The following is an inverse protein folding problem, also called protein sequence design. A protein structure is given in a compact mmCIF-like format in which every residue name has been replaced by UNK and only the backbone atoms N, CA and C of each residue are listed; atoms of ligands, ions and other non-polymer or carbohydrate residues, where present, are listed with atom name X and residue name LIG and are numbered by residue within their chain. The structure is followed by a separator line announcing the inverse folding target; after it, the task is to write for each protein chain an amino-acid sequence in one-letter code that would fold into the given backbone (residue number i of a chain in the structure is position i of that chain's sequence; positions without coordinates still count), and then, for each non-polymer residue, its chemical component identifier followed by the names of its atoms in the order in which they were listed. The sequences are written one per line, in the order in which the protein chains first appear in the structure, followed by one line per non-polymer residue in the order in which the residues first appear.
data_IF_219084047263
#
_entry.id   IF_219084047263
#
_cell.length_a   1.000
_cell.length_b   1.000
_cell.length_c   1.000
_cell.angle_alpha   90.00
_cell.angle_beta   90.00
_cell.angle_gamma   90.00
#
_symmetry.space_group_name_H-M   'P 1'
#
loop_
_entity.id
_entity.type
_entity.pdbx_description
1 polymer ?
#
# COMPACT_ATOMS: atom_id res chain seq x y z
N UNK A 1 2.69 27.21 -1.49
CA UNK A 1 3.82 26.91 -2.24
C UNK A 1 3.40 26.15 -3.51
N UNK A 2 3.84 27.18 -4.77
CA UNK A 2 3.45 26.40 -5.67
C UNK A 2 4.74 25.67 -6.21
N UNK A 3 4.00 24.01 -5.79
CA UNK A 3 4.02 22.53 -6.47
C UNK A 3 5.21 22.36 -7.57
N UNK A 4 6.03 21.85 -7.77
CA UNK A 4 6.67 21.67 -8.72
C UNK A 4 6.35 20.40 -9.30
N UNK A 5 5.59 20.25 -10.54
CA UNK A 5 5.21 18.69 -10.61
C UNK A 5 6.37 18.97 -11.45
N UNK A 6 7.37 17.93 -11.22
CA UNK A 6 8.63 17.38 -11.73
C UNK A 6 7.65 16.56 -13.16
N UNK A 7 7.63 17.33 -13.77
CA UNK A 7 7.29 16.40 -15.13
C UNK A 7 8.98 16.04 -15.58
N UNK A 8 8.72 14.38 -15.81
CA UNK A 8 9.45 13.47 -16.61
C UNK A 8 9.47 13.73 -18.03
N UNK A 9 10.21 14.68 -18.17
CA UNK A 9 10.85 14.61 -19.66
C UNK A 9 11.54 13.49 -19.97
N UNK A 10 11.09 12.11 -20.32
CA UNK A 10 11.89 11.58 -21.16
C UNK A 10 12.82 11.64 -22.12
N UNK A 11 13.83 12.20 -21.99
CA UNK A 11 15.30 12.58 -22.89
C UNK A 11 15.30 11.35 -23.00
N UNK A 12 15.90 10.19 -24.49
CA UNK A 12 16.05 9.38 -24.46
C UNK A 12 17.41 8.93 -24.27
N UNK A 13 17.73 8.64 -23.21
CA UNK A 13 18.95 8.16 -21.94
C UNK A 13 18.70 6.55 -22.28
N UNK A 14 20.07 6.14 -21.92
CA UNK A 14 20.28 4.93 -21.89
C UNK A 14 19.53 4.11 -21.12
N UNK A 15 19.13 2.81 -21.33
CA UNK A 15 17.88 1.68 -20.19
C UNK A 15 18.62 2.14 -18.74
N UNK A 16 18.37 2.35 -17.46
CA UNK A 16 18.90 2.79 -16.61
C UNK A 16 18.68 1.17 -15.92
N UNK A 17 20.43 0.51 -15.10
CA UNK A 17 20.40 0.03 -15.11
C UNK A 17 19.38 -1.38 -14.10
N UNK A 18 18.89 -2.29 -14.42
CA UNK A 18 17.28 -2.92 -14.38
C UNK A 18 17.82 -3.42 -12.84
N UNK A 19 18.83 -3.63 -12.41
CA UNK A 19 19.64 -4.49 -10.83
C UNK A 19 18.55 -3.61 -9.64
N UNK A 20 18.18 -3.82 -9.12
CA UNK A 20 17.45 -3.33 -8.13
C UNK A 20 18.34 -3.05 -6.82
N UNK A 21 18.46 -1.58 -6.32
CA UNK A 21 19.88 -1.07 -5.42
C UNK A 21 19.57 -2.12 -4.22
N UNK A 22 21.01 -2.20 -3.70
CA UNK A 22 21.30 -3.12 -2.04
C UNK A 22 20.47 -2.58 -1.35
N UNK A 23 19.80 -1.15 -1.06
CA UNK A 23 19.34 -0.79 -0.07
C UNK A 23 18.05 -1.04 -0.25
N UNK A 24 17.36 -1.13 -1.76
CA UNK A 24 16.13 -1.76 -1.63
C UNK A 24 15.83 -3.56 -1.14
N UNK A 25 16.75 -4.07 -1.61
CA UNK A 25 16.72 -5.39 -1.22
C UNK A 25 16.93 -5.70 0.02
N UNK A 26 17.59 -4.91 1.32
CA UNK A 26 17.84 -4.71 2.40
C UNK A 26 16.41 -4.17 3.12
N UNK A 27 15.80 -3.27 2.72
CA UNK A 27 14.89 -2.70 3.00
C UNK A 27 13.39 -3.94 3.33
N UNK A 28 13.27 -4.45 2.24
CA UNK A 28 12.73 -5.33 1.82
C UNK A 28 12.72 -6.77 2.45
N UNK A 29 14.19 -6.67 3.02
CA UNK A 29 14.39 -8.37 3.30
C UNK A 29 14.69 -8.84 2.77
N UNK A 30 15.22 -8.77 1.24
CA UNK A 30 15.59 -9.81 0.34
C UNK A 30 17.15 -9.74 0.16
N UNK A 31 17.16 -11.41 -0.87
CA UNK A 31 18.64 -11.30 -1.32
C UNK A 31 18.66 -10.83 -2.65
N UNK A 32 20.00 -10.94 -3.22
CA UNK A 32 20.36 -10.44 -4.15
C UNK A 32 19.96 -11.75 -5.35
N UNK A 33 19.38 -11.63 -6.57
CA UNK A 33 18.94 -13.09 -7.24
C UNK A 33 19.78 -13.81 -7.35
N UNK A 34 21.45 -13.47 -7.64
CA UNK A 34 22.36 -14.59 -8.09
C UNK A 34 22.44 -15.26 -6.73
N UNK A 35 22.26 -14.62 -5.28
CA UNK A 35 22.18 -15.54 -4.06
C UNK A 35 21.20 -16.68 -4.59
N UNK A 36 20.07 -16.63 -4.77
CA UNK A 36 18.73 -17.81 -5.03
C UNK A 36 19.29 -18.56 -6.50
N UNK A 37 19.92 -17.66 -7.41
CA UNK A 37 20.23 -18.59 -8.17
C UNK A 37 21.42 -19.84 -7.89
N UNK A 38 22.32 -19.01 -7.05
CA UNK A 38 23.62 -20.30 -6.85
C UNK A 38 22.68 -21.22 -5.41
N UNK A 39 21.61 -21.06 -5.11
CA UNK A 39 21.19 -22.03 -3.72
C UNK A 39 20.27 -23.15 -4.68
N UNK A 40 19.67 -22.88 -6.58
CA UNK A 40 19.14 -23.71 -7.21
C UNK A 40 17.63 -23.34 -7.56
N UNK A 41 17.41 -22.56 -6.62
CA UNK A 41 16.16 -21.88 -6.71
C UNK A 41 15.76 -21.48 -8.33
N UNK A 42 14.13 -21.98 -8.45
CA UNK A 42 13.90 -21.59 -9.79
C UNK A 42 12.68 -20.11 -9.41
N UNK A 43 13.35 -18.97 -9.46
CA UNK A 43 12.72 -17.50 -9.19
C UNK A 43 11.83 -16.94 -10.16
N UNK A 44 10.86 -16.51 -10.07
CA UNK A 44 10.37 -15.18 -10.36
C UNK A 44 9.95 -14.23 -9.75
N UNK A 45 10.51 -13.23 -9.84
CA UNK A 45 10.03 -12.24 -8.78
C UNK A 45 10.37 -10.61 -9.55
N UNK A 46 9.35 -9.44 -9.08
CA UNK A 46 8.82 -8.59 -9.64
C UNK A 46 9.03 -7.23 -8.46
N UNK A 47 9.80 -6.27 -8.36
CA UNK A 47 9.75 -5.06 -7.64
C UNK A 47 8.83 -3.87 -8.01
N UNK A 48 8.10 -2.98 -7.37
CA UNK A 48 7.09 -2.02 -7.71
C UNK A 48 7.31 -0.93 -7.26
N UNK A 49 8.06 0.25 -8.33
CA UNK A 49 7.85 1.46 -7.65
C UNK A 49 6.60 2.68 -8.44
N UNK A 50 5.72 3.35 -7.23
CA UNK A 50 4.94 4.19 -8.18
C UNK A 50 4.84 5.13 -8.68
N UNK A 51 3.52 5.78 -9.57
CA UNK A 51 3.97 7.07 -10.14
C UNK A 51 4.84 8.42 -9.65
N UNK A 52 4.66 8.42 -7.94
CA UNK A 52 5.56 8.90 -7.23
C UNK A 52 7.00 8.40 -6.85
N UNK A 53 7.68 7.80 -7.43
CA UNK A 53 8.29 7.22 -7.23
C UNK A 53 9.53 6.52 -6.24
N UNK A 54 8.40 6.05 -5.37
CA UNK A 54 7.84 5.59 -4.03
C UNK A 54 8.11 3.94 -4.53
N UNK A 55 8.99 3.45 -3.36
CA UNK A 55 9.20 1.77 -3.63
C UNK A 55 7.97 1.17 -2.87
N UNK A 56 7.34 0.21 -3.50
CA UNK A 56 5.83 -0.49 -2.50
C UNK A 56 6.38 -1.77 -1.97
N UNK A 57 6.90 -2.96 -2.40
CA UNK A 57 6.80 -4.41 -2.18
C UNK A 57 7.42 -4.79 -3.51
N UNK A 58 8.25 -5.99 -3.02
CA UNK A 58 8.58 -7.15 -3.45
C UNK A 58 7.42 -8.77 -3.67
N UNK A 59 7.21 -8.88 -5.07
CA UNK A 59 6.50 -10.50 -4.99
C UNK A 59 7.35 -11.56 -6.19
N UNK A 60 7.28 -12.62 -4.99
CA UNK A 60 8.79 -13.42 -5.42
C UNK A 60 7.48 -15.04 -5.56
N UNK A 61 7.37 -15.78 -6.80
CA UNK A 61 7.54 -16.89 -6.91
C UNK A 61 8.48 -17.86 -6.88
N UNK A 62 8.69 -18.32 -6.09
CA UNK A 62 9.62 -19.40 -5.93
C UNK A 62 9.48 -20.62 -5.74
N UNK A 63 10.26 -22.08 -6.21
CA UNK A 63 10.46 -23.32 -6.31
C UNK A 63 11.87 -23.62 -5.63
N UNK A 64 11.86 -24.08 -4.44
CA UNK A 64 13.34 -24.60 -3.61
C UNK A 64 13.80 -26.19 -4.68
N UNK A 65 14.87 -26.42 -3.80
CA UNK A 65 14.92 -27.90 -4.71
C UNK A 65 14.25 -28.59 -4.09
N UNK A 66 13.74 -30.12 -4.15
CA UNK A 66 12.73 -30.87 -3.20
C UNK A 66 11.55 -29.78 -2.50
N UNK A 67 11.06 -28.90 -2.44
CA UNK A 67 10.29 -28.08 -1.85
C UNK A 67 9.12 -27.71 -2.82
N UNK A 68 7.46 -27.66 -2.57
CA UNK A 68 6.77 -27.04 -3.34
C UNK A 68 6.63 -25.41 -3.67
N UNK A 69 6.55 -25.10 -4.60
CA UNK A 69 6.62 -23.98 -4.86
C UNK A 69 5.78 -22.80 -4.23
N UNK A 70 6.28 -21.59 -3.81
CA UNK A 70 5.82 -20.75 -2.80
C UNK A 70 5.81 -19.54 -3.21
N UNK A 71 4.43 -18.60 -3.15
CA UNK A 71 4.87 -17.22 -3.44
C UNK A 71 4.60 -15.92 -1.90
N UNK A 72 5.81 -15.30 -1.95
CA UNK A 72 6.44 -14.19 -0.76
C UNK A 72 5.93 -12.64 -1.37
N UNK A 73 5.42 -12.25 -0.66
CA UNK A 73 5.54 -10.89 -0.93
C UNK A 73 5.77 -10.29 0.41
N UNK A 74 6.98 -9.18 0.11
CA UNK A 74 7.88 -8.50 1.29
C UNK A 74 7.69 -7.19 0.73
N UNK A 75 7.22 -6.47 2.04
CA UNK A 75 6.94 -5.03 2.07
C UNK A 75 8.74 -4.20 2.95
N UNK A 76 8.50 -3.33 2.94
CA UNK A 76 9.45 -3.04 4.17
C UNK A 76 9.12 -3.06 5.49
N UNK A 77 10.09 -2.99 6.02
CA UNK A 77 10.74 -2.93 8.11
C UNK A 77 10.51 -4.61 7.72
N UNK A 78 10.37 -5.26 6.83
CA UNK A 78 10.84 -6.52 7.44
C UNK A 78 9.07 -7.30 7.50
N UNK A 79 8.15 -6.68 6.62
CA UNK A 79 6.98 -7.10 6.82
C UNK A 79 6.82 -8.27 5.34
N UNK A 80 6.56 -9.51 5.83
CA UNK A 80 6.41 -10.47 4.47
C UNK A 80 5.34 -11.19 4.90
N UNK A 81 4.66 -11.98 4.02
CA UNK A 81 3.41 -12.79 3.58
C UNK A 81 3.96 -14.03 2.93
N UNK A 82 3.81 -15.42 3.41
CA UNK A 82 4.17 -16.28 2.64
C UNK A 82 3.03 -17.44 2.46
N UNK A 83 2.60 -18.04 1.02
CA UNK A 83 2.22 -19.18 1.12
C UNK A 83 2.37 -20.19 -0.24
N UNK A 84 1.78 -21.53 0.16
CA UNK A 84 2.06 -22.53 -1.20
C UNK A 84 1.47 -22.16 -2.62
N UNK A 85 1.82 -22.15 -3.23
CA UNK A 85 1.00 -22.14 -4.79
C UNK A 85 0.50 -23.29 -5.28
N UNK A 86 -0.85 -23.06 -6.21
CA UNK A 86 -1.20 -24.31 -6.60
C UNK A 86 0.07 -24.94 -7.89
N UNK A 87 -0.19 -25.86 -8.38
CA UNK A 87 0.16 -26.33 -9.42
C UNK A 87 -0.05 -25.25 -10.69
N UNK A 88 -1.09 -25.28 -10.65
CA UNK A 88 -1.61 -24.25 -11.93
C UNK A 88 -0.87 -22.97 -11.83
N UNK A 89 -1.27 -22.00 -10.67
CA UNK A 89 -0.57 -20.98 -10.73
C UNK A 89 0.76 -20.70 -11.12
N UNK A 90 1.48 -21.81 -10.46
CA UNK A 90 2.77 -22.17 -10.91
C UNK A 90 3.33 -22.30 -11.96
N UNK A 91 2.29 -23.08 -12.69
CA UNK A 91 2.30 -23.31 -14.56
C UNK A 91 2.39 -22.17 -15.47
N UNK A 92 0.99 -21.30 -14.49
CA UNK A 92 0.84 -20.06 -15.52
C UNK A 92 1.92 -18.84 -15.13
N UNK A 93 2.84 -18.76 -13.74
CA UNK A 93 3.77 -17.85 -13.73
C UNK A 93 5.14 -18.16 -15.25
N UNK A 94 5.59 -19.63 -14.87
CA UNK A 94 5.96 -20.37 -15.68
C UNK A 94 5.74 -19.60 -17.31
N UNK A 95 4.89 -20.36 -18.01
CA UNK A 95 3.72 -19.92 -19.29
C UNK A 95 3.98 -18.49 -19.34
N UNK A 96 3.95 -17.45 -18.28
CA UNK A 96 3.36 -15.95 -18.92
C UNK A 96 4.89 -15.20 -18.98
N UNK A 97 6.16 -15.80 -18.33
CA UNK A 97 7.01 -15.59 -17.85
C UNK A 97 8.23 -15.01 -18.94
N UNK A 98 8.03 -15.88 -20.77
CA UNK A 98 8.19 -15.65 -21.78
C UNK A 98 8.19 -14.31 -22.51
N UNK A 99 6.83 -13.79 -21.87
CA UNK A 99 6.75 -11.79 -22.23
C UNK A 99 7.76 -11.23 -22.05
N UNK A 100 8.35 -11.39 -20.85
CA UNK A 100 9.19 -10.26 -20.38
C UNK A 100 10.50 -10.39 -21.19
N UNK A 101 10.73 -11.47 -22.56
CA UNK A 101 11.92 -11.38 -23.17
C UNK A 101 11.83 -10.95 -24.15
N UNK A 102 10.59 -10.10 -24.97
CA UNK A 102 9.81 -9.64 -25.77
C UNK A 102 10.41 -7.96 -26.05
N UNK A 103 10.92 -7.88 -27.12
CA UNK A 103 11.37 -6.55 -27.12
C UNK A 103 10.33 -5.48 -27.29
N UNK A 104 10.72 -4.34 -26.73
CA UNK A 104 10.17 -3.03 -26.43
C UNK A 104 9.81 -2.56 -27.84
N UNK A 105 8.47 -1.96 -28.14
CA UNK A 105 8.30 -1.43 -29.40
C UNK A 105 8.60 -0.05 -29.00
N UNK A 106 9.72 1.15 -28.82
CA UNK A 106 9.34 2.50 -28.21
C UNK A 106 8.29 3.20 -29.20
N UNK A 107 7.68 4.40 -27.75
CA UNK A 107 7.09 5.31 -28.18
C UNK A 107 7.57 5.96 -29.58
N UNK A 108 7.04 6.20 -30.78
CA UNK A 108 7.30 7.17 -31.54
C UNK A 108 7.44 8.31 -30.99
N UNK A 109 8.30 8.91 -31.41
CA UNK A 109 8.78 10.75 -31.15
C UNK A 109 7.32 11.33 -31.48
N UNK A 110 7.17 12.06 -31.33
CA UNK A 110 6.43 13.42 -31.15
C UNK A 110 5.31 13.13 -32.64
N UNK A 111 4.20 12.18 -32.20
CA UNK A 111 3.19 12.24 -33.21
C UNK A 111 2.89 13.81 -34.22
N UNK A 112 3.25 13.89 -35.47
CA UNK A 112 3.09 15.26 -35.63
C UNK A 112 0.97 15.12 -36.40
N UNK A 113 0.45 15.20 -36.16
CA UNK A 113 -1.16 14.71 -37.31
C UNK A 113 -1.35 16.67 -37.40
N UNK A 114 -0.86 16.33 -38.76
CA UNK A 114 -0.91 17.77 -39.32
C UNK A 114 -0.17 18.74 -39.03
N UNK A 115 -0.48 19.69 -38.65
CA UNK A 115 0.09 21.13 -38.16
C UNK A 115 0.41 21.19 -36.43
N UNK A 116 -0.51 20.37 -35.94
CA UNK A 116 -0.65 20.05 -34.37
C UNK A 116 0.83 18.94 -33.80
N UNK A 117 1.64 19.15 -32.93
CA UNK A 117 2.49 18.33 -32.48
C UNK A 117 0.86 17.60 -31.13
N UNK A 118 0.88 16.48 -31.17
CA UNK A 118 0.40 15.56 -29.95
C UNK A 118 1.48 15.50 -29.43
N UNK A 119 1.42 15.46 -27.55
CA UNK A 119 2.36 15.20 -26.95
C UNK A 119 1.52 14.43 -26.02
N UNK A 120 2.23 13.25 -25.61
CA UNK A 120 1.84 11.68 -25.13
C UNK A 120 2.60 12.43 -23.61
N UNK A 121 1.14 12.59 -22.65
CA UNK A 121 1.63 12.61 -20.94
C UNK A 121 1.13 11.85 -20.43
N UNK A 122 2.22 11.07 -19.62
CA UNK A 122 1.76 9.99 -18.85
C UNK A 122 1.61 10.46 -17.63
N UNK A 123 0.56 10.43 -16.91
CA UNK A 123 0.60 10.92 -15.86
C UNK A 123 1.23 10.03 -14.25
N UNK A 124 0.94 8.68 -14.64
CA UNK A 124 1.03 7.83 -13.53
C UNK A 124 1.62 6.53 -13.94
N UNK A 125 3.70 6.76 -13.83
CA UNK A 125 4.63 6.25 -14.44
C UNK A 125 4.98 5.05 -13.77
N UNK A 126 4.30 3.85 -13.34
CA UNK A 126 4.72 3.30 -12.23
C UNK A 126 5.97 2.02 -13.09
N UNK A 127 7.11 2.04 -12.14
CA UNK A 127 7.93 1.13 -12.99
C UNK A 127 7.92 -0.14 -12.17
N UNK A 128 8.13 -1.31 -13.33
CA UNK A 128 8.10 -2.46 -12.55
C UNK A 128 9.63 -3.05 -13.04
N UNK A 129 10.39 -4.02 -11.83
CA UNK A 129 11.73 -4.65 -12.49
C UNK A 129 11.47 -6.09 -11.74
N UNK A 130 11.45 -6.90 -12.86
CA UNK A 130 11.34 -8.13 -12.81
C UNK A 130 12.86 -9.18 -13.02
N UNK A 131 12.92 -10.07 -11.78
CA UNK A 131 14.07 -10.99 -12.13
C UNK A 131 13.84 -12.26 -12.29
N UNK A 132 14.75 -12.68 -12.75
CA UNK A 132 14.34 -14.75 -13.18
C UNK A 132 16.03 -14.76 -12.87
N UNK A 133 15.43 -16.52 -12.27
CA UNK A 133 16.61 -17.19 -11.83
C UNK A 133 16.30 -18.75 -12.54
N UNK A 134 17.37 -19.64 -12.66
CA UNK A 134 17.31 -21.26 -12.69
C UNK A 134 16.13 -21.19 -13.48
N UNK A 135 15.33 -20.51 -14.21
CA UNK A 135 14.26 -20.76 -15.52
C UNK A 135 14.58 -21.45 -17.08
N UNK A 136 13.46 -21.42 -17.64
CA UNK A 136 13.74 -21.73 -18.70
C UNK A 136 13.66 -20.01 -19.85
N UNK A 137 14.33 -19.53 -20.73
CA UNK A 137 14.14 -18.87 -21.38
C UNK A 137 13.11 -19.13 -22.66
N UNK A 138 12.77 -17.71 -23.42
CA UNK A 138 12.02 -18.19 -24.50
C UNK A 138 12.75 -19.35 -25.88
N UNK A 139 11.86 -20.38 -25.89
CA UNK A 139 12.36 -21.76 -26.96
C UNK A 139 12.68 -22.56 -25.85
N UNK A 140 12.99 -22.92 -24.62
CA UNK A 140 13.02 -23.71 -23.90
C UNK A 140 14.79 -24.13 -23.07
N UNK A 141 15.32 -23.21 -23.68
CA UNK A 141 17.29 -22.91 -23.06
C UNK A 141 16.88 -22.72 -21.62
N UNK A 142 17.66 -23.24 -20.51
CA UNK A 142 17.72 -22.84 -19.11
C UNK A 142 18.15 -21.17 -19.19
N UNK A 143 18.20 -20.59 -18.28
CA UNK A 143 19.21 -19.46 -18.31
C UNK A 143 20.23 -19.44 -17.51
N UNK A 144 21.42 -18.84 -18.31
CA UNK A 144 22.85 -19.99 -18.08
C UNK A 144 23.15 -18.75 -16.67
N UNK A 145 22.75 -17.57 -16.48
CA UNK A 145 22.69 -16.56 -15.80
C UNK A 145 21.28 -15.88 -15.35
N UNK A 146 20.97 -14.84 -13.97
CA UNK A 146 20.04 -14.18 -13.80
C UNK A 146 19.61 -13.30 -14.62
N UNK A 147 18.30 -13.33 -15.26
CA UNK A 147 17.88 -12.48 -15.85
C UNK A 147 17.01 -11.07 -15.37
N UNK A 148 17.35 -10.18 -16.43
CA UNK A 148 16.84 -8.85 -15.25
C UNK A 148 16.02 -8.05 -16.09
N UNK A 149 14.98 -7.32 -16.05
CA UNK A 149 14.65 -6.34 -16.90
C UNK A 149 13.42 -5.13 -16.31
N UNK A 150 13.44 -3.94 -16.68
CA UNK A 150 13.14 -3.14 -16.11
C UNK A 150 12.60 -2.01 -16.82
N UNK A 151 10.97 -1.42 -16.36
CA UNK A 151 10.29 -1.06 -17.56
C UNK A 151 8.99 0.19 -16.83
N UNK A 152 9.25 1.21 -17.58
CA UNK A 152 8.06 2.01 -16.73
C UNK A 152 6.98 2.06 -17.82
N UNK A 153 5.72 2.16 -17.15
CA UNK A 153 4.16 1.45 -17.79
C UNK A 153 4.24 3.13 -18.93
N UNK A 154 5.33 3.82 -18.96
CA UNK A 154 4.85 5.03 -20.09
C UNK A 154 5.73 5.12 -20.60
N UNK A 155 6.46 3.75 -21.00
CA UNK A 155 7.79 3.46 -22.10
C UNK A 155 7.49 3.44 -23.42
N UNK A 156 6.11 2.55 -23.94
CA UNK A 156 5.84 2.02 -25.05
C UNK A 156 4.48 2.11 -25.41
N UNK A 157 4.01 3.17 -26.50
CA UNK A 157 2.64 2.50 -26.96
C UNK A 157 2.75 0.89 -27.13
N UNK A 158 1.76 -0.09 -26.12
CA UNK A 158 1.28 -1.28 -26.53
C UNK A 158 1.31 -1.94 -25.31
N UNK A 159 1.64 -3.34 -26.02
CA UNK A 159 1.57 -4.37 -24.29
C UNK A 159 2.94 -3.80 -23.68
N UNK A 160 3.00 -3.55 -22.53
CA UNK A 160 4.08 -3.30 -21.86
C UNK A 160 4.55 -4.95 -21.26
N UNK A 161 5.52 -5.68 -21.89
CA UNK A 161 5.74 -6.54 -21.13
C UNK A 161 5.95 -7.04 -19.89
N UNK A 162 6.86 -5.97 -19.30
CA UNK A 162 7.62 -6.41 -17.97
C UNK A 162 6.69 -6.03 -17.21
N UNK A 163 5.76 -4.77 -17.34
CA UNK A 163 4.61 -4.63 -16.59
C UNK A 163 3.50 -5.54 -16.51
N UNK A 164 3.03 -5.93 -17.56
CA UNK A 164 2.31 -6.77 -17.75
C UNK A 164 2.72 -8.41 -16.91
N UNK A 165 3.67 -8.76 -17.39
CA UNK A 165 4.14 -9.96 -16.00
C UNK A 165 3.69 -9.91 -14.51
N UNK A 166 4.91 -8.53 -14.14
CA UNK A 166 4.17 -7.92 -13.06
C UNK A 166 3.00 -7.97 -12.18
N UNK A 167 2.22 -7.81 -13.09
CA UNK A 167 1.04 -7.61 -12.90
C UNK A 167 -0.22 -8.80 -12.47
N UNK A 168 0.10 -9.48 -13.45
CA UNK A 168 0.35 -11.29 -13.54
C UNK A 168 0.78 -12.08 -11.99
N UNK A 169 1.96 -11.76 -11.81
CA UNK A 169 2.65 -12.14 -10.57
C UNK A 169 1.80 -11.95 -9.14
N UNK A 170 1.53 -10.04 -9.59
CA UNK A 170 0.67 -9.53 -8.50
C UNK A 170 -0.55 -10.29 -8.18
N UNK A 171 -1.39 -10.56 -9.02
CA UNK A 171 -2.41 -11.26 -9.40
C UNK A 171 -2.68 -12.45 -9.02
N UNK A 172 -1.82 -13.32 -9.40
CA UNK A 172 -1.73 -14.97 -8.92
C UNK A 172 -1.48 -14.47 -7.08
N UNK A 173 -0.09 -13.81 -6.75
CA UNK A 173 -0.12 -13.60 -5.17
C UNK A 173 -1.04 -13.46 -4.32
N UNK A 174 -2.19 -12.87 -4.89
CA UNK A 174 -3.58 -12.36 -4.74
C UNK A 174 -4.49 -13.49 -4.02
N UNK A 175 -4.56 -13.99 -5.46
CA UNK A 175 -5.24 -15.44 -5.34
C UNK A 175 -5.14 -16.59 -4.13
N UNK A 176 -3.50 -16.47 -4.11
CA UNK A 176 -2.65 -17.44 -3.09
C UNK A 176 -3.33 -16.87 -1.48
N UNK A 177 -3.97 -15.87 -1.30
CA UNK A 177 -3.97 -15.10 -0.17
C UNK A 177 -5.65 -14.84 0.32
N UNK A 178 -6.30 -15.50 0.54
CA UNK A 178 -7.50 -15.16 0.84
C UNK A 178 -7.75 -14.34 1.58
N UNK A 179 -7.04 -13.52 2.77
CA UNK A 179 -7.42 -11.93 3.20
C UNK A 179 -7.29 -10.92 2.22
N UNK A 180 -6.35 -11.12 0.91
CA UNK A 180 -5.81 -10.11 0.12
C UNK A 180 -6.89 -9.94 -1.21
N UNK A 181 -7.30 -11.49 -1.02
CA UNK A 181 -8.60 -11.50 -1.73
C UNK A 181 -10.27 -11.02 -1.35
N UNK A 182 -10.22 -10.92 0.25
CA UNK A 182 -11.22 -9.97 0.43
C UNK A 182 -11.00 -8.09 0.73
N UNK A 183 -9.75 -7.60 0.49
CA UNK A 183 -9.81 -6.63 -0.04
C UNK A 183 -10.53 -6.21 -1.40
N UNK A 184 -11.52 -5.15 -0.81
CA UNK A 184 -12.30 -4.67 -2.06
C UNK A 184 -11.77 -4.24 -3.55
N UNK A 185 -11.83 -4.52 -4.45
CA UNK A 185 -10.59 -3.95 -5.56
C UNK A 185 -11.26 -2.78 -6.34
N UNK A 186 -12.61 -2.39 -6.16
CA UNK A 186 -13.08 -1.28 -6.50
C UNK A 186 -12.51 -0.09 -5.38
N UNK A 187 -11.84 0.04 -4.48
CA UNK A 187 -11.20 0.54 -3.55
C UNK A 187 -9.87 0.98 -3.89
N UNK A 188 -9.49 -0.40 -4.81
CA UNK A 188 -7.81 -0.39 -5.14
C UNK A 188 -7.33 0.07 -6.40
N UNK A 189 -6.54 0.87 -7.13
CA UNK A 189 -6.07 1.11 -8.33
C UNK A 189 -5.45 -0.28 -8.65
N UNK A 190 -4.73 -0.69 -7.87
CA UNK A 190 -4.34 -1.95 -9.01
C UNK A 190 -4.08 -3.55 -7.46
N UNK A 191 -3.57 -4.73 -7.97
CA UNK A 191 -3.33 -5.94 -7.07
C UNK A 191 -2.40 -5.48 -6.25
N UNK A 192 -1.14 -4.53 -7.57
CA UNK A 192 0.08 -4.27 -6.06
C UNK A 192 -0.30 -3.33 -5.13
N UNK A 193 -1.01 -2.47 -5.22
CA UNK A 193 -1.65 -1.67 -3.70
C UNK A 193 -2.29 -2.23 -2.97
N UNK A 194 -3.32 -3.30 -3.64
CA UNK A 194 -3.90 -4.26 -2.76
C UNK A 194 -3.12 -5.08 -1.42
N UNK A 195 -2.16 -5.53 -2.29
CA UNK A 195 -0.91 -6.61 -1.97
C UNK A 195 -0.17 -5.84 -0.81
N UNK A 196 0.01 -4.59 -1.03
CA UNK A 196 0.76 -3.56 -0.36
C UNK A 196 0.34 -3.27 1.14
N UNK A 197 -1.36 -3.03 0.62
CA UNK A 197 -2.66 -3.29 2.57
C UNK A 197 -2.50 -4.15 3.03
N UNK A 198 -2.51 -5.55 1.93
CA UNK A 198 -2.44 -6.96 2.62
C UNK A 198 -1.37 -7.00 3.82
N UNK A 199 -0.33 -6.62 3.50
CA UNK A 199 0.76 -6.44 4.54
C UNK A 199 0.82 -5.91 6.46
N UNK A 200 -0.26 -5.15 5.94
CA UNK A 200 -0.67 -4.42 7.15
C UNK A 200 -1.29 -5.27 8.65
N UNK A 201 -2.18 -6.41 7.76
CA UNK A 201 -3.24 -7.36 8.40
C UNK A 201 -2.72 -7.92 9.06
N UNK A 202 -3.27 -8.22 10.38
CA UNK A 202 -2.57 -9.13 11.78
C UNK A 202 -3.94 -9.69 12.02
N UNK A 203 -3.40 -10.82 12.97
CA UNK A 203 -4.40 -11.78 13.62
C UNK A 203 -5.47 -12.59 12.45
N UNK A 204 -6.82 -12.57 12.99
CA UNK A 204 -7.59 -12.91 11.59
C UNK A 204 -7.54 -12.27 10.51
N UNK A 205 -6.36 -12.63 9.62
CA UNK A 205 -6.71 -12.17 8.61
C UNK A 205 -7.66 -11.27 7.57
N UNK A 206 -8.91 -12.36 7.90
CA UNK A 206 -10.24 -12.25 6.72
C UNK A 206 -10.87 -11.60 7.62
N UNK A 207 -10.94 -11.39 9.01
CA UNK A 207 -11.84 -10.29 9.72
C UNK A 207 -10.79 -8.87 9.63
N UNK A 208 -10.08 -9.12 9.66
CA UNK A 208 -9.19 -7.82 9.51
C UNK A 208 -9.20 -7.22 8.34
N UNK A 209 -9.23 -7.79 7.01
CA UNK A 209 -9.68 -7.27 5.96
C UNK A 209 -10.64 -6.73 5.61
N UNK A 210 -11.98 -7.35 6.31
CA UNK A 210 -13.14 -6.89 6.02
C UNK A 210 -13.54 -6.02 6.99
N UNK A 211 -12.94 -5.58 8.06
CA UNK A 211 -12.28 -4.53 8.78
C UNK A 211 -11.95 -3.17 7.78
N UNK A 212 -10.98 -3.58 7.26
CA UNK A 212 -9.85 -2.69 6.44
C UNK A 212 -10.78 -1.89 5.29
N UNK A 213 -11.43 -3.27 4.94
CA UNK A 213 -12.67 -2.53 3.26
C UNK A 213 -13.66 -1.99 3.82
N UNK A 214 -14.32 -1.95 4.89
CA UNK A 214 -15.16 -1.68 5.79
C UNK A 214 -14.94 0.14 6.02
N UNK A 215 -13.82 0.22 6.65
CA UNK A 215 -13.48 1.52 6.71
C UNK A 215 -12.37 2.40 5.79
N UNK A 216 -11.76 1.68 5.31
CA UNK A 216 -10.80 2.37 4.56
C UNK A 216 -10.02 3.30 5.09
N UNK A 217 -9.24 4.55 4.31
CA UNK A 217 -8.92 5.52 4.92
C UNK A 217 -10.03 6.23 5.64
N UNK A 218 -9.95 7.08 6.81
CA UNK A 218 -10.41 7.93 8.28
C UNK A 218 -10.66 9.03 7.08
N UNK A 219 -11.63 10.20 7.07
CA UNK A 219 -12.16 11.46 6.53
C UNK A 219 -10.54 12.21 6.51
N UNK A 220 -10.15 12.39 5.36
CA UNK A 220 -9.31 13.28 5.58
C UNK A 220 -9.36 15.18 5.72
N UNK A 221 -8.66 15.65 6.62
CA UNK A 221 -7.81 17.16 6.91
C UNK A 221 -7.54 17.72 5.77
N UNK A 222 -6.68 17.30 4.80
CA UNK A 222 -5.72 17.68 4.08
C UNK A 222 -6.30 18.67 2.97
N UNK A 223 -5.42 19.88 2.79
CA UNK A 223 -5.58 20.56 1.67
C UNK A 223 -6.59 21.44 1.19
N UNK A 224 -7.27 21.72 2.05
CA UNK A 224 -8.58 22.68 1.31
C UNK A 224 -9.57 21.23 1.89
N UNK A 225 -9.71 20.25 2.17
CA UNK A 225 -10.80 19.55 2.60
C UNK A 225 -11.15 19.78 4.27
N UNK A 226 -12.10 19.61 4.11
CA UNK A 226 -12.57 19.94 5.70
C UNK A 226 -13.91 18.62 5.89
N UNK A 227 -13.45 17.78 6.07
CA UNK A 227 -14.44 16.51 6.09
C UNK A 227 -15.78 16.51 7.47
N UNK A 228 -16.85 16.29 7.04
CA UNK A 228 -18.35 17.07 7.49
C UNK A 228 -18.34 15.96 9.12
N UNK A 229 -19.65 16.19 9.83
CA UNK A 229 -19.82 15.56 11.38
C UNK A 229 -20.63 14.43 10.14
N UNK A 230 -20.61 14.47 9.26
CA UNK A 230 -21.52 13.55 8.46
C UNK A 230 -20.96 11.92 8.35
N UNK A 231 -19.30 12.60 7.28
CA UNK A 231 -18.53 11.90 6.80
C UNK A 231 -17.80 10.56 8.39
N UNK A 232 -17.30 11.94 9.33
CA UNK A 232 -16.70 11.15 10.67
C UNK A 232 -18.03 9.95 11.38
N UNK A 233 -19.23 10.60 10.96
CA UNK A 233 -19.83 9.86 11.78
C UNK A 233 -20.24 8.38 11.44
N UNK A 234 -20.24 8.13 10.29
CA UNK A 234 -20.10 7.31 8.93
C UNK A 234 -19.05 6.52 9.25
N UNK A 235 -18.36 6.56 9.28
CA UNK A 235 -16.49 5.90 9.25
C UNK A 235 -16.70 5.53 10.51
N UNK A 236 -16.75 6.54 11.40
CA UNK A 236 -16.61 5.73 13.13
C UNK A 236 -17.93 4.80 13.29
N UNK A 237 -18.56 5.07 13.08
CA UNK A 237 -20.41 4.18 13.32
C UNK A 237 -19.99 3.35 14.86
N UNK A 238 -19.96 4.59 15.62
CA UNK A 238 -19.75 4.39 17.31
C UNK A 238 -21.44 3.72 17.72
N UNK A 239 -22.28 3.66 17.27
CA UNK A 239 -23.44 3.49 17.79
C UNK A 239 -24.09 4.08 19.09
N UNK A 240 -23.64 5.60 19.16
CA UNK A 240 -23.73 5.93 20.31
C UNK A 240 -23.07 5.80 21.53
N UNK A 241 -22.26 4.67 21.09
CA UNK A 241 -21.34 4.12 22.80
C UNK A 241 -19.74 4.58 22.58
N UNK A 242 -19.29 4.69 21.72
CA UNK A 242 -17.93 5.14 21.44
C UNK A 242 -17.23 5.92 22.66
N UNK A 243 -16.11 5.55 22.70
CA UNK A 243 -15.09 6.20 23.59
C UNK A 243 -13.80 6.79 22.95
N UNK A 244 -13.22 8.08 23.36
CA UNK A 244 -12.70 8.49 22.58
C UNK A 244 -11.32 8.82 23.78
N UNK A 245 -10.26 8.73 23.81
CA UNK A 245 -9.28 9.52 24.97
C UNK A 245 -8.28 9.54 23.97
N UNK A 246 -8.27 11.26 24.37
CA UNK A 246 -6.72 12.19 23.15
C UNK A 246 -6.13 12.55 24.27
N UNK A 247 -4.97 12.22 24.36
CA UNK A 247 -4.07 12.34 25.32
C UNK A 247 -3.96 12.63 26.97
N UNK A 248 -5.01 11.85 27.49
CA UNK A 248 -5.51 11.57 28.09
C UNK A 248 -6.61 12.08 29.19
N UNK A 249 -7.63 13.10 27.88
CA UNK A 249 -8.66 13.86 27.69
C UNK A 249 -10.00 12.82 26.91
N UNK A 250 -10.83 12.52 27.93
CA UNK A 250 -12.28 11.40 27.62
C UNK A 250 -12.97 11.91 27.05
N UNK A 251 -13.47 11.79 25.85
CA UNK A 251 -14.43 12.09 25.26
C UNK A 251 -15.47 10.40 25.00
N UNK A 252 -16.56 10.48 25.30
CA UNK A 252 -17.54 9.39 25.72
C UNK A 252 -19.19 9.56 24.98
N UNK A 253 -19.26 9.23 23.93
CA UNK A 253 -20.76 9.06 23.84
C UNK A 253 -21.58 8.61 24.59
N UNK A 254 -23.04 9.10 24.82
CA UNK A 254 -23.98 8.74 25.75
C UNK A 254 -25.02 8.08 24.68
N UNK A 255 -25.88 7.02 24.89
CA UNK A 255 -27.01 6.67 24.82
C UNK A 255 -28.46 6.87 24.91
N UNK A 256 -27.97 7.59 26.81
CA UNK A 256 -29.06 8.02 27.30
C UNK A 256 -29.41 9.38 27.30
N UNK A 257 -29.93 9.83 26.80
CA UNK A 257 -31.00 11.27 26.72
C UNK A 257 -31.20 11.02 27.99
N UNK A 258 -30.57 11.80 28.99
CA UNK A 258 -31.14 12.30 30.25
C UNK A 258 -31.61 13.65 30.30
N UNK A 259 -33.01 14.36 30.59
CA UNK A 259 -33.56 15.42 30.49
C UNK A 259 -32.82 16.15 31.53
N UNK A 260 -32.34 17.54 30.90
CA UNK A 260 -31.60 18.47 31.89
C UNK A 260 -30.36 17.70 32.08
N UNK A 261 -29.34 16.65 31.16
CA UNK A 261 -27.84 17.00 31.17
C UNK A 261 -27.69 17.74 29.87
N UNK A 262 -26.29 18.32 29.72
CA UNK A 262 -25.96 18.75 28.34
C UNK A 262 -25.64 17.58 27.27
N UNK A 263 -25.87 17.35 26.03
CA UNK A 263 -26.24 16.36 25.37
C UNK A 263 -24.59 15.87 25.22
N UNK A 264 -24.02 14.47 25.62
CA UNK A 264 -22.53 14.60 25.70
C UNK A 264 -22.10 14.55 24.44
N UNK A 265 -21.14 15.24 23.53
CA UNK A 265 -20.61 15.51 22.43
C UNK A 265 -20.26 13.74 21.66
N UNK A 266 -20.59 14.27 20.37
CA UNK A 266 -20.61 13.08 19.58
C UNK A 266 -19.04 12.76 18.85
N UNK A 267 -18.51 11.91 18.88
CA UNK A 267 -17.38 11.50 18.65
C UNK A 267 -16.97 12.18 17.24
N UNK A 268 -17.88 11.84 16.36
CA UNK A 268 -17.87 13.08 15.14
C UNK A 268 -17.36 14.36 15.04
N UNK A 269 -18.00 14.93 16.09
CA UNK A 269 -18.03 16.20 16.33
C UNK A 269 -16.44 16.77 16.73
N UNK A 270 -16.60 15.91 17.49
CA UNK A 270 -14.70 16.17 18.73
C UNK A 270 -13.85 15.87 17.15
N UNK A 271 -13.99 15.25 16.31
CA UNK A 271 -13.05 14.73 15.28
C UNK A 271 -13.30 16.67 14.20
N UNK A 272 -14.15 16.77 13.70
CA UNK A 272 -14.63 17.88 13.10
C UNK A 272 -13.97 19.29 13.66
N UNK A 273 -13.86 19.11 14.56
CA UNK A 273 -13.37 20.33 16.29
C UNK A 273 -11.70 19.83 16.15
N UNK A 274 -11.49 19.09 16.13
CA UNK A 274 -9.60 18.83 15.85
C UNK A 274 -9.43 19.03 14.78
N UNK A 275 -10.26 18.80 13.69
CA UNK A 275 -9.62 19.09 12.03
C UNK A 275 -9.35 21.03 12.19
N UNK A 276 -10.48 21.81 12.94
CA UNK A 276 -10.78 22.91 13.03
C UNK A 276 -9.82 23.33 13.82
N UNK A 277 -8.95 23.25 14.60
CA UNK A 277 -7.98 23.62 15.86
C UNK A 277 -6.26 22.93 15.77
N UNK A 278 -6.25 21.98 14.92
CA UNK A 278 -5.03 20.84 15.01
C UNK A 278 -4.84 21.05 13.20
N UNK A 279 -3.96 22.18 12.70
CA UNK A 279 -3.40 22.44 11.47
C UNK A 279 -2.84 21.14 10.55
N UNK A 280 -3.01 20.61 9.97
CA UNK A 280 -3.09 19.07 8.61
C UNK A 280 -2.85 18.06 9.61
N UNK A 281 -4.33 18.10 10.50
CA UNK A 281 -4.41 16.68 11.16
C UNK A 281 -4.31 15.67 10.04
N UNK A 282 -3.63 14.87 10.27
CA UNK A 282 -3.59 13.71 9.53
C UNK A 282 -3.42 12.42 10.80
N UNK A 283 -4.47 11.01 9.82
CA UNK A 283 -4.26 9.76 10.69
C UNK A 283 -3.51 8.84 10.04
N UNK A 284 -2.45 8.11 10.40
CA UNK A 284 -2.00 7.11 9.67
C UNK A 284 -2.10 5.45 10.14
N UNK A 285 -3.11 4.74 9.62
CA UNK A 285 -3.08 3.28 9.61
C UNK A 285 -2.15 2.75 9.41
N UNK A 286 -1.00 1.97 10.49
CA UNK A 286 -0.15 1.32 10.11
C UNK A 286 -0.27 -0.27 10.62
N UNK A 287 -1.33 -0.55 11.08
CA UNK A 287 -1.74 -2.14 11.53
C UNK A 287 -3.34 -2.09 11.55
N UNK A 288 -4.01 -3.45 10.64
CA UNK A 288 -5.01 -3.42 10.70
C UNK A 288 -5.16 -4.98 11.25
N UNK A 289 -5.44 -5.36 12.43
CA UNK A 289 -6.08 -7.00 12.69
C UNK A 289 -7.26 -7.41 13.55
N UNK A 290 -7.02 -8.39 13.53
CA UNK A 290 -8.68 -8.71 14.29
C UNK A 290 -8.11 -10.14 15.09
N UNK A 291 -8.98 -10.20 16.27
CA UNK A 291 -8.53 -11.56 17.29
C UNK A 291 -9.27 -12.36 16.64
N UNK A 292 -10.22 -12.57 16.35
CA UNK A 292 -11.61 -13.44 15.96
C UNK A 292 -12.74 -12.39 14.84
N UNK A 293 -14.02 -13.35 14.51
CA UNK A 293 -14.74 -12.89 13.52
C UNK A 293 -15.31 -11.56 14.09
N UNK A 294 -15.28 -11.10 15.19
CA UNK A 294 -16.46 -10.22 16.17
C UNK A 294 -15.59 -8.81 16.68
N UNK A 295 -13.95 -9.41 16.80
CA UNK A 295 -13.41 -8.17 17.57
C UNK A 295 -11.82 -7.91 16.67
N UNK A 296 -11.86 -6.66 16.25
CA UNK A 296 -10.82 -6.20 15.15
C UNK A 296 -10.21 -4.79 16.00
N UNK A 297 -8.46 -4.28 15.90
CA UNK A 297 -8.35 -3.37 15.90
C UNK A 297 -7.76 -2.52 14.72
N UNK A 298 -7.48 -1.13 15.17
CA UNK A 298 -6.67 -0.63 14.30
C UNK A 298 -5.65 0.08 14.79
N UNK A 299 -3.76 0.05 14.32
CA UNK A 299 -3.48 0.83 15.41
C UNK A 299 -2.50 1.64 14.05
N UNK A 300 -1.91 2.74 14.88
CA UNK A 300 -1.33 4.06 13.58
C UNK A 300 -0.71 5.15 14.23
N UNK A 301 -0.87 6.19 13.87
CA UNK A 301 0.37 6.95 14.55
C UNK A 301 -1.18 8.45 13.69
N UNK A 302 -1.22 9.37 15.01
CA UNK A 302 -1.86 10.37 14.88
C UNK A 302 -0.80 11.81 14.60
N UNK A 303 -0.69 12.71 13.62
CA UNK A 303 0.06 13.35 13.25
C UNK A 303 -0.63 15.10 13.24
N UNK A 304 0.10 16.47 13.77
CA UNK A 304 -0.66 17.40 12.88
C UNK A 304 0.34 18.44 12.87
N UNK A 305 0.66 19.53 12.44
CA UNK A 305 1.52 20.71 12.41
C UNK A 305 1.01 21.89 13.53
N UNK A 306 2.19 21.73 14.47
CA UNK A 306 2.17 22.98 15.54
C UNK A 306 2.44 24.13 15.46
N UNK A 307 1.21 25.12 15.24
CA UNK A 307 1.05 26.40 14.68
C UNK A 307 2.52 27.53 15.64
N UNK A 308 3.04 28.42 15.21
CA UNK A 308 3.50 29.23 15.90
C UNK A 308 5.33 29.09 16.26
N UNK A 309 5.92 28.12 15.45
CA UNK A 309 7.49 28.41 15.71
C UNK A 309 7.84 29.84 14.66
N UNK A 310 8.33 30.45 15.39
CA UNK A 310 9.07 31.83 14.64
C UNK A 310 10.18 31.29 14.18
N UNK A 311 10.34 31.67 12.82
CA UNK A 311 11.29 31.53 11.99
C UNK A 311 11.19 30.32 11.17
N UNK A 312 10.18 29.62 10.82
CA UNK A 312 9.04 29.14 9.57
C UNK A 312 9.66 27.68 9.44
N UNK A 313 10.39 27.02 10.48
CA UNK A 313 10.53 25.18 10.84
C UNK A 313 9.02 24.84 10.89
N UNK A 314 8.72 23.86 10.46
CA UNK A 314 7.49 23.62 10.65
C UNK A 314 7.52 22.42 11.21
N UNK A 315 6.99 22.20 12.52
CA UNK A 315 7.11 21.45 13.80
C UNK A 315 5.68 20.60 13.59
N UNK A 316 6.22 18.93 13.64
CA UNK A 316 4.88 18.00 13.59
C UNK A 316 5.12 17.42 15.21
N UNK A 317 3.68 17.43 15.40
CA UNK A 317 3.68 16.62 16.65
C UNK A 317 3.04 15.29 16.38
N UNK A 318 3.41 14.06 16.40
CA UNK A 318 3.04 12.60 16.63
C UNK A 318 2.59 11.96 17.81
N UNK A 319 1.20 11.52 17.64
CA UNK A 319 0.98 10.34 18.72
C UNK A 319 0.72 9.33 18.08
N UNK A 320 1.25 7.83 19.15
CA UNK A 320 0.61 6.39 18.53
C UNK A 320 -0.93 6.49 18.55
N UNK A 321 -1.85 6.07 18.15
CA UNK A 321 -3.05 5.49 18.89
C UNK A 321 -3.26 3.81 18.47
N UNK A 322 -4.10 3.47 18.71
CA UNK A 322 -4.88 2.15 19.00
C UNK A 322 -6.76 2.41 18.75
N UNK A 323 -7.63 1.75 17.92
CA UNK A 323 -8.72 1.89 18.08
C UNK A 323 -9.33 0.19 18.03
N UNK A 324 -10.42 -0.06 18.94
CA UNK A 324 -11.39 -1.27 19.36
C UNK A 324 -12.34 -1.27 18.64
N UNK A 325 -12.46 -2.49 17.47
CA UNK A 325 -13.92 -2.52 16.77
C UNK A 325 -14.28 -3.71 17.03
N UNK A 326 -15.78 -3.67 17.11
CA UNK A 326 -16.91 -4.91 17.15
C UNK A 326 -17.53 -4.83 16.22
N UNK A 327 -18.11 -6.37 15.83
CA UNK A 327 -19.28 -6.34 14.75
C UNK A 327 -20.19 -6.48 15.38
N UNK A 328 -21.52 -5.17 15.00
CA UNK A 328 -22.43 -5.48 15.53
C UNK A 328 -23.35 -6.99 14.72
N UNK A 329 -24.72 -7.14 15.60
CA UNK A 329 -25.35 -7.96 14.54
C UNK A 329 -25.55 -7.89 13.18
N UNK A 330 -25.54 -6.73 12.17
CA UNK A 330 -25.81 -6.56 11.01
C UNK A 330 -24.53 -6.80 10.21
N UNK A 331 -23.35 -7.40 10.87
CA UNK A 331 -22.08 -8.11 9.97
C UNK A 331 -21.10 -6.47 10.07
N UNK A 332 -21.77 -5.23 10.04
CA UNK A 332 -20.95 -3.68 10.29
C UNK A 332 -20.19 -3.86 11.04
N UNK A 333 -18.44 -3.15 11.41
CA UNK A 333 -18.14 -2.85 12.31
C UNK A 333 -18.26 -1.47 13.22
N UNK A 334 -18.12 -1.31 14.12
CA UNK A 334 -18.52 -0.31 15.09
C UNK A 334 -16.89 0.24 16.22
N UNK A 335 -16.49 1.21 15.96
CA UNK A 335 -15.78 1.82 17.03
C UNK A 335 -16.03 1.70 18.55
N UNK A 336 -15.45 0.95 19.12
CA UNK A 336 -15.89 0.66 20.96
C UNK A 336 -14.92 1.86 21.54
N UNK A 337 -13.89 2.03 21.44
CA UNK A 337 -12.46 2.80 21.85
C UNK A 337 -11.52 2.70 21.08
N UNK A 338 -11.10 4.43 21.00
CA UNK A 338 -10.18 5.15 20.31
C UNK A 338 -9.15 5.82 21.34
N UNK A 339 -8.10 5.14 21.93
CA UNK A 339 -6.82 6.08 22.49
C UNK A 339 -5.78 6.59 21.82
N UNK A 340 -5.44 7.50 21.92
CA UNK A 340 -4.30 8.72 21.16
C UNK A 340 -3.59 9.21 22.35
N UNK A 341 -2.42 8.68 22.32
CA UNK A 341 -1.18 8.57 22.91
C UNK A 341 -0.86 9.93 23.60
N UNK A 342 -0.29 10.40 24.49
CA UNK A 342 0.66 11.78 24.39
C UNK A 342 1.59 11.87 23.44
N UNK A 343 1.35 13.23 22.67
CA UNK A 343 2.12 13.90 21.96
C UNK A 343 3.29 14.36 21.63
N UNK A 344 4.33 13.55 20.89
CA UNK A 344 5.20 14.16 20.99
C UNK A 344 5.92 14.83 19.75
N UNK A 345 7.18 16.02 19.68
CA UNK A 345 7.59 16.64 18.78
C UNK A 345 8.36 15.09 17.56
N UNK A 346 7.77 15.04 16.35
CA UNK A 346 8.72 14.06 15.36
C UNK A 346 10.29 14.74 14.95
N UNK A 347 10.63 13.78 15.49
CA UNK A 347 12.33 14.70 14.79
C UNK A 347 12.87 13.46 13.87
N UNK A 348 13.75 14.29 12.61
CA UNK A 348 13.80 13.86 11.37
C UNK A 348 14.74 12.41 11.50
N UNK A 349 15.01 12.46 12.87
CA UNK A 349 15.66 10.65 12.93
C UNK A 349 14.29 9.48 13.04
N UNK A 350 12.69 10.16 13.38
CA UNK A 350 11.87 9.44 13.27
C UNK A 350 10.93 9.54 12.10
N UNK A 351 11.81 10.05 10.62
CA UNK A 351 11.21 9.75 9.58
C UNK A 351 12.16 8.75 8.54
#
# INVERSE_FOLDING_TARGET
MLMAMLMSVVLGGQEPDPTPSAELLQSLGMVPIEQEAATGAVVYRAFYRNGYGRDLLGVSFEMRPDAPPMVSVYGFEGKRISAPVSREAWDRVVDESWIVGRELVPLPEDVQTGDEVVYTLCTDGWTTTVELANTYEYGRKRLSEPYRRRQNACDTIGPEPVVRFGFILAGLAVEAFPACAELDLDGYYNNIVRLSDCLYLSGNTLAAASLMTQKGEPPSFSYGITPTEAEWREWLSTDNGGRLDWGGQIYQESNTYRSGQAEAPRLSQVMVEFGATLPDLTIYQAEIGARDDEQGWIKGQVAYREEGTSGGERRYMVADYVQQWSRAPGGLWHLDDWTVGPFRELKPEDE
#
